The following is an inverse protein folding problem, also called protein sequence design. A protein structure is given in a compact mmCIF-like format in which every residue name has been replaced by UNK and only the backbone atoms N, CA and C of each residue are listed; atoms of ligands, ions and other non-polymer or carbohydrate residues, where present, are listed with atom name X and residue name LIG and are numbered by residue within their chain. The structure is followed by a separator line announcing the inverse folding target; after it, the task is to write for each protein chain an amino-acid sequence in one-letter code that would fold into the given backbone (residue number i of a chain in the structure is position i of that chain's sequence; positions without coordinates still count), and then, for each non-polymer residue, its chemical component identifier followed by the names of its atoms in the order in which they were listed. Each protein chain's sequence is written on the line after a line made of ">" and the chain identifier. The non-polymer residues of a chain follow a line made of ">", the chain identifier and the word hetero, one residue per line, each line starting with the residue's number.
data_IF_725307589460
#
_entry.id   IF_725307589460
#
_cell.length_a   1.000
_cell.length_b   1.000
_cell.length_c   1.000
_cell.angle_alpha   90.00
_cell.angle_beta   90.00
_cell.angle_gamma   90.00
#
_symmetry.space_group_name_H-M   'P 1'
#
loop_
_entity.id
_entity.type
_entity.pdbx_description
1 polymer ?
#
# COMPACT_ATOMS: atom_id res chain seq x y z
N UNK A 1 24.64 0.64 7.57
CA UNK A 1 23.86 -0.13 8.89
C UNK A 1 22.27 0.27 8.77
N UNK A 2 21.78 -0.85 8.56
CA UNK A 2 20.33 -0.42 8.48
C UNK A 2 19.91 -0.58 10.41
N UNK A 3 19.42 0.65 10.73
CA UNK A 3 18.90 0.58 11.72
C UNK A 3 17.60 -0.61 11.89
N UNK A 4 17.40 -1.03 12.73
CA UNK A 4 16.33 -2.48 12.23
C UNK A 4 14.91 -2.24 12.45
N UNK A 5 14.25 -1.95 10.89
CA UNK A 5 13.17 -2.12 11.19
C UNK A 5 12.43 -2.74 12.25
N UNK A 6 12.37 -2.69 13.19
CA UNK A 6 11.46 -3.74 14.47
C UNK A 6 10.25 -3.69 14.04
N UNK A 7 9.64 -3.62 13.06
CA UNK A 7 8.04 -3.48 12.41
C UNK A 7 7.39 -4.99 12.78
N UNK A 8 6.27 -5.37 13.40
CA UNK A 8 5.66 -6.21 13.23
C UNK A 8 4.83 -6.89 12.24
N UNK A 9 4.71 -7.67 12.03
CA UNK A 9 3.79 -8.32 11.39
C UNK A 9 2.05 -8.03 11.26
N UNK A 10 2.15 -7.77 12.76
CA UNK A 10 0.69 -7.21 12.16
C UNK A 10 0.22 -5.46 12.35
N UNK A 11 1.24 -4.98 12.64
CA UNK A 11 1.89 -3.19 11.93
C UNK A 11 1.68 -3.52 10.66
N UNK A 12 2.41 -4.16 10.04
CA UNK A 12 2.74 -4.92 8.36
C UNK A 12 1.16 -4.77 7.65
N UNK A 13 0.68 -5.83 8.35
CA UNK A 13 -1.01 -5.79 7.94
C UNK A 13 -1.73 -4.96 8.18
N UNK A 14 -1.64 -4.13 9.24
CA UNK A 14 -2.51 -3.07 9.79
C UNK A 14 -2.48 -1.56 8.47
N UNK A 15 -0.67 -1.40 7.93
CA UNK A 15 -0.11 -0.60 7.03
C UNK A 15 -0.91 -0.39 5.58
N UNK A 16 -0.68 -2.71 5.45
CA UNK A 16 -1.51 -2.83 4.11
C UNK A 16 -2.95 -2.57 3.76
N UNK A 17 -3.83 -3.23 4.64
CA UNK A 17 -5.26 -2.99 4.79
C UNK A 17 -5.61 -1.57 5.06
N UNK A 18 -4.64 -0.30 5.55
CA UNK A 18 -4.63 0.99 6.01
C UNK A 18 -4.46 1.30 4.11
N UNK A 19 -3.44 1.23 3.70
CA UNK A 19 -3.48 1.48 1.86
C UNK A 19 -4.39 1.64 1.13
N UNK A 20 -5.00 -0.33 1.08
CA UNK A 20 -5.92 -0.84 0.43
C UNK A 20 -7.55 -0.16 0.84
N UNK A 21 -7.49 0.37 1.58
CA UNK A 21 -8.76 1.25 1.74
C UNK A 21 -8.51 2.34 1.46
N UNK A 22 -6.96 2.72 1.44
CA UNK A 22 -7.26 4.36 1.22
C UNK A 22 -7.40 4.65 -0.36
N UNK A 23 -6.91 3.54 -0.61
CA UNK A 23 -6.81 3.11 -2.79
C UNK A 23 -8.58 3.19 -2.82
N UNK A 24 -9.38 1.92 -2.21
CA UNK A 24 -10.65 2.25 -2.66
C UNK A 24 -11.83 3.26 -2.36
N UNK A 25 -11.51 4.08 -1.11
CA UNK A 25 -11.96 5.43 -0.80
C UNK A 25 -11.24 6.40 -1.75
N UNK A 26 -10.23 6.63 -2.15
CA UNK A 26 -9.94 7.37 -3.33
C UNK A 26 -10.63 7.26 -4.97
N UNK A 27 -10.71 5.44 -4.87
CA UNK A 27 -11.55 5.61 -6.24
C UNK A 27 -13.11 5.84 -6.19
N UNK A 28 -13.29 4.91 -5.04
CA UNK A 28 -14.92 4.72 -4.74
C UNK A 28 -15.84 6.11 -4.27
N UNK A 29 -15.22 7.20 -3.71
CA UNK A 29 -15.67 8.14 -2.83
C UNK A 29 -15.91 9.62 -4.03
N UNK A 30 -15.79 8.36 -5.39
CA UNK A 30 -16.28 9.71 -6.81
C UNK A 30 -16.94 10.44 -6.34
N UNK A 31 -17.26 11.75 -5.81
CA UNK A 31 -17.64 12.74 -6.13
C UNK A 31 -17.43 13.18 -7.35
N UNK A 32 -18.50 13.21 -8.34
CA UNK A 32 -17.93 13.18 -9.89
C UNK A 32 -17.28 14.64 -9.91
N UNK A 33 -16.64 14.81 -10.80
CA UNK A 33 -16.29 16.43 -11.16
C UNK A 33 -17.44 17.52 -10.96
N UNK A 34 -17.80 18.10 -10.46
CA UNK A 34 -18.96 18.37 -10.39
C UNK A 34 -19.00 18.91 -11.83
N UNK A 35 -20.34 18.78 -12.53
CA UNK A 35 -21.01 19.31 -13.52
C UNK A 35 -21.62 20.10 -13.51
N UNK A 36 -20.91 21.18 -13.51
CA UNK A 36 -21.50 22.64 -13.27
C UNK A 36 -21.19 23.52 -14.44
N UNK A 37 -21.74 24.83 -14.92
CA UNK A 37 -21.48 25.67 -15.77
C UNK A 37 -20.55 26.29 -15.08
N UNK A 38 -19.35 26.91 -15.49
CA UNK A 38 -18.67 27.33 -15.19
C UNK A 38 -18.31 28.56 -15.98
N UNK A 39 -19.20 28.97 -16.57
CA UNK A 39 -19.16 30.75 -17.12
C UNK A 39 -19.39 31.57 -15.92
N UNK A 40 -18.04 32.30 -16.27
CA UNK A 40 -17.95 33.56 -15.14
C UNK A 40 -17.80 34.45 -16.60
N UNK A 41 -17.97 35.84 -15.66
CA UNK A 41 -17.96 37.00 -16.07
C UNK A 41 -16.29 37.41 -16.45
N UNK A 42 -15.75 36.89 -15.06
CA UNK A 42 -13.61 37.03 -15.23
C UNK A 42 -13.32 36.30 -15.86
N UNK A 43 -14.09 34.98 -16.94
CA UNK A 43 -13.29 34.12 -18.09
C UNK A 43 -12.72 33.21 -17.47
N UNK A 44 -12.30 32.89 -16.09
CA UNK A 44 -11.47 31.70 -15.12
C UNK A 44 -12.43 30.28 -15.44
N UNK A 45 -13.63 30.13 -15.83
CA UNK A 45 -13.78 29.22 -15.95
C UNK A 45 -13.29 27.41 -16.62
N UNK A 46 -12.28 28.27 -17.47
CA UNK A 46 -11.43 27.27 -17.99
C UNK A 46 -10.23 26.81 -17.11
N UNK A 47 -9.83 27.66 -16.29
CA UNK A 47 -8.51 27.52 -15.11
C UNK A 47 -9.50 26.60 -13.60
N UNK A 48 -10.85 26.84 -13.40
CA UNK A 48 -11.31 25.83 -12.67
C UNK A 48 -11.35 24.57 -13.06
N UNK A 49 -12.40 24.38 -14.48
CA UNK A 49 -11.93 23.14 -14.87
C UNK A 49 -10.51 22.68 -14.89
N UNK A 50 -9.97 23.24 -15.59
CA UNK A 50 -8.40 22.84 -15.66
C UNK A 50 -7.74 21.98 -13.96
N UNK A 51 -8.35 22.78 -13.05
CA UNK A 51 -8.01 22.47 -11.53
C UNK A 51 -9.06 21.05 -11.34
N UNK A 52 -9.99 21.37 -11.57
CA UNK A 52 -10.94 20.15 -11.22
C UNK A 52 -10.75 18.73 -11.80
N UNK A 53 -9.80 18.81 -13.06
CA UNK A 53 -9.93 17.95 -13.67
C UNK A 53 -8.30 17.17 -12.80
N UNK A 54 -7.56 18.47 -12.82
CA UNK A 54 -5.73 18.01 -12.46
C UNK A 54 -5.94 17.43 -10.91
N UNK A 55 -7.44 17.84 -10.38
CA UNK A 55 -7.20 17.14 -8.70
C UNK A 55 -7.87 15.97 -9.04
N UNK A 56 -8.41 15.25 -10.27
CA UNK A 56 -9.09 14.29 -10.56
C UNK A 56 -7.70 13.28 -10.84
N UNK A 57 -6.81 13.50 -11.47
CA UNK A 57 -5.83 12.75 -12.13
C UNK A 57 -5.05 12.74 -11.08
N UNK A 58 -4.60 13.84 -9.70
CA UNK A 58 -4.41 13.78 -9.03
C UNK A 58 -4.10 12.65 -7.32
N UNK A 59 -5.75 12.50 -7.53
CA UNK A 59 -6.72 11.95 -6.75
C UNK A 59 -6.11 10.14 -7.35
N UNK A 60 -6.13 9.91 -8.39
CA UNK A 60 -6.65 8.59 -8.92
C UNK A 60 -4.53 8.01 -9.13
N UNK A 61 -4.02 8.85 -9.47
CA UNK A 61 -2.16 8.61 -9.11
C UNK A 61 -2.05 8.09 -7.72
N UNK A 62 -2.67 8.87 -6.81
CA UNK A 62 -2.42 8.31 -5.07
C UNK A 62 -3.25 7.62 -5.06
N UNK A 63 -4.34 7.22 -5.44
CA UNK A 63 -4.57 5.42 -5.31
C UNK A 63 -4.05 4.53 -5.89
N UNK A 64 -3.36 4.55 -7.11
CA UNK A 64 -2.34 3.67 -7.56
C UNK A 64 -1.51 3.55 -7.50
N UNK A 65 -0.67 4.35 -6.31
CA UNK A 65 0.45 4.74 -5.50
C UNK A 65 0.21 3.91 -4.21
N UNK A 66 -1.13 3.80 -3.47
CA UNK A 66 -1.44 2.94 -2.01
C UNK A 66 -1.97 1.83 -2.66
N UNK A 67 -2.22 1.41 -4.12
CA UNK A 67 -2.28 0.16 -4.59
C UNK A 67 -0.94 -0.57 -4.68
N UNK A 68 0.37 0.43 -5.19
CA UNK A 68 1.68 -0.39 -5.33
C UNK A 68 2.27 -0.12 -3.46
N UNK A 69 2.05 0.52 -3.03
CA UNK A 69 2.70 0.04 -1.97
C UNK A 69 2.05 -0.49 -1.06
N UNK A 70 0.81 -1.34 -1.22
CA UNK A 70 -0.27 -2.20 -0.42
C UNK A 70 0.88 -3.76 -0.57
N UNK A 71 0.84 -3.98 -2.03
CA UNK A 71 1.69 -4.51 -3.00
C UNK A 71 3.25 -5.22 -2.59
N UNK A 72 3.92 -3.84 -2.19
CA UNK A 72 4.93 -4.14 -1.75
C UNK A 72 4.98 -4.56 -0.32
N UNK A 73 4.51 -3.77 0.51
CA UNK A 73 4.40 -4.51 1.96
C UNK A 73 3.64 -6.00 1.77
N UNK A 74 2.73 -6.86 1.30
CA UNK A 74 2.82 -8.25 0.84
C UNK A 74 3.68 -8.65 0.55
N UNK A 75 4.39 -8.11 -0.50
CA UNK A 75 5.47 -8.65 -0.94
C UNK A 75 6.89 -8.97 0.50
N UNK A 76 6.66 -7.67 0.88
CA UNK A 76 7.83 -8.28 2.26
C UNK A 76 7.48 -9.35 3.54
N UNK A 77 6.06 -9.17 3.22
CA UNK A 77 5.20 -10.17 4.26
C UNK A 77 5.11 -11.35 3.66
N UNK A 78 5.31 -11.85 2.71
CA UNK A 78 5.66 -13.07 1.61
C UNK A 78 7.40 -13.65 2.17
N UNK A 79 8.23 -12.49 1.42
CA UNK A 79 9.57 -13.10 1.89
C UNK A 79 9.95 -13.18 3.56
N UNK A 80 9.23 -12.60 3.99
CA UNK A 80 9.47 -13.04 5.79
C UNK A 80 9.05 -14.57 6.08
N UNK A 81 7.53 -14.63 5.81
CA UNK A 81 7.13 -15.67 6.46
C UNK A 81 8.05 -16.92 5.41
N UNK A 82 8.37 -16.99 4.46
CA UNK A 82 9.55 -17.85 3.92
C UNK A 82 11.07 -18.35 4.15
N UNK A 83 11.12 -16.85 4.99
CA UNK A 83 12.80 -16.97 5.92
C UNK A 83 12.23 -17.76 7.06
N UNK A 84 10.74 -17.19 7.52
CA UNK A 84 10.62 -18.07 8.91
C UNK A 84 10.36 -19.49 9.12
N UNK A 85 9.55 -19.98 7.64
CA UNK A 85 9.73 -21.21 7.19
C UNK A 85 11.19 -22.19 7.32
N UNK A 86 11.84 -21.41 6.94
CA UNK A 86 13.50 -22.17 6.53
C UNK A 86 14.63 -22.15 7.77
N UNK A 87 14.23 -20.79 8.50
CA UNK A 87 14.66 -20.91 9.98
C UNK A 87 14.24 -22.12 10.56
N UNK A 88 12.92 -22.49 10.64
CA UNK A 88 12.13 -23.40 11.59
C UNK A 88 12.37 -24.57 10.95
N UNK A 89 12.97 -24.75 8.94
CA UNK A 89 13.31 -26.20 8.73
C UNK A 89 14.76 -26.32 9.18
N UNK A 90 15.52 -25.44 9.38
CA UNK A 90 16.82 -25.41 9.64
C UNK A 90 17.15 -26.02 11.09
N UNK A 91 16.30 -25.54 11.96
CA UNK A 91 16.26 -25.42 13.17
C UNK A 91 15.82 -27.62 13.43
N UNK A 92 14.40 -27.00 13.24
CA UNK A 92 14.34 -28.81 13.11
C UNK A 92 15.12 -30.04 12.80
N UNK A 93 15.87 -29.57 11.53
CA UNK A 93 17.34 -30.55 11.26
C UNK A 93 18.08 -30.63 12.03
N UNK A 94 18.70 -29.88 12.67
CA UNK A 94 19.66 -29.23 13.89
C UNK A 94 19.42 -29.88 14.99
N UNK A 95 17.94 -30.13 15.37
CA UNK A 95 18.00 -31.01 16.83
C UNK A 95 17.81 -32.25 16.45
N UNK A 96 16.99 -32.93 14.70
CA UNK A 96 17.47 -34.34 14.74
C UNK A 96 18.48 -34.84 14.58
N UNK A 97 19.58 -34.34 14.18
CA UNK A 97 21.03 -34.77 13.93
C UNK A 97 21.95 -34.55 15.49
N UNK A 98 21.15 -33.78 16.51
CA UNK A 98 21.93 -33.85 18.05
C UNK A 98 21.23 -34.59 18.74
N UNK A 99 19.87 -35.89 18.14
CA UNK A 99 19.37 -36.33 19.26
C UNK A 99 19.61 -37.63 18.86
N UNK A 100 20.45 -37.78 17.36
CA UNK A 100 20.55 -39.14 17.11
C UNK A 100 21.54 -40.29 17.66
N UNK A 101 22.49 -39.45 18.24
CA UNK A 101 23.97 -40.05 19.21
C UNK A 101 23.19 -40.91 20.95
N UNK A 102 22.85 -41.69 21.11
CA UNK A 102 22.77 -42.88 21.47
C UNK A 102 22.33 -44.29 21.07
#
# INVERSE_FOLDING_TARGET
>A
MSDGLNISDAALEAAGNSLVAASSAMTTANAAVPAGDFSSLSGIGGEVRAFLHGLQTGRLALADAAKTAAREVAAVMSESSRLDARMAEALSSGFALRGGRR
#
